data_IF_337663524849
#
_entry.id   IF_337663524849
#
_cell.length_a   1.000
_cell.length_b   1.000
_cell.length_c   1.000
_cell.angle_alpha   90.00
_cell.angle_beta   90.00
_cell.angle_gamma   90.00
#
_symmetry.space_group_name_H-M   'P 1'
#
loop_
_entity.id
_entity.type
_entity.pdbx_description
1 polymer ?
#
# COMPACT_ATOMS: atom_id res chain seq x y z
N UNK A 1 -9.13 -16.55 6.24
CA UNK A 1 -8.98 -15.28 5.54
C UNK A 1 -8.85 -15.41 4.05
N UNK A 2 -9.48 -15.00 3.53
CA UNK A 2 -9.29 -14.16 2.42
C UNK A 2 -8.33 -13.63 2.15
N UNK A 3 -7.67 -14.11 0.43
CA UNK A 3 -6.66 -13.25 -0.15
C UNK A 3 -6.99 -13.11 -1.93
N UNK A 4 -6.57 -11.96 -2.73
CA UNK A 4 -6.79 -11.86 -3.77
C UNK A 4 -5.80 -12.85 -4.58
N UNK A 5 -6.52 -14.22 -5.84
CA UNK A 5 -7.80 -13.71 -6.21
C UNK A 5 -8.80 -14.66 -5.45
N UNK A 6 -8.98 -14.39 -4.28
CA UNK A 6 -10.79 -15.18 -3.61
C UNK A 6 -10.56 -16.42 -2.98
N UNK A 7 -9.03 -16.67 -2.49
CA UNK A 7 -8.78 -17.94 -1.10
C UNK A 7 -9.46 -17.93 0.07
N UNK A 8 -10.40 -18.74 -0.04
CA UNK A 8 -11.07 -19.27 1.64
C UNK A 8 -10.08 -19.74 2.17
N UNK A 9 -9.61 -19.49 3.39
CA UNK A 9 -8.78 -20.37 4.17
C UNK A 9 -10.51 -20.21 5.40
N UNK A 10 -9.79 -21.30 5.88
CA UNK A 10 -10.80 -21.88 7.37
C UNK A 10 -9.91 -21.48 8.64
N UNK A 11 -10.18 -20.20 9.25
CA UNK A 11 -9.71 -20.16 10.77
C UNK A 11 -9.98 -20.97 11.72
N UNK A 12 -8.75 -21.76 12.00
CA UNK A 12 -9.54 -22.95 13.15
C UNK A 12 -9.18 -22.75 14.61
N UNK A 13 -8.44 -21.36 15.25
CA UNK A 13 -7.96 -21.24 15.96
C UNK A 13 -7.38 -19.66 16.02
N UNK A 14 -7.12 -18.79 16.77
CA UNK A 14 -7.37 -17.16 16.79
C UNK A 14 -6.61 -16.59 18.21
N UNK A 15 -5.79 -16.71 18.94
CA UNK A 15 -5.14 -15.92 19.83
C UNK A 15 -4.74 -14.41 20.01
N UNK A 16 -5.87 -13.52 20.16
CA UNK A 16 -5.84 -12.25 20.16
C UNK A 16 -5.20 -11.53 21.49
N UNK A 17 -3.85 -10.82 21.09
CA UNK A 17 -3.71 -9.80 22.56
C UNK A 17 -3.57 -8.80 21.96
N UNK A 18 -5.02 -8.19 22.65
CA UNK A 18 -5.07 -5.84 22.07
C UNK A 18 -3.88 -5.77 22.70
N UNK A 19 -3.70 -4.51 22.19
CA UNK A 19 -2.92 -3.85 22.69
C UNK A 19 -3.89 -2.87 22.95
N UNK A 20 -3.50 -1.96 24.39
CA UNK A 20 -4.27 -1.60 24.71
C UNK A 20 -3.86 0.17 24.98
N UNK A 21 -4.25 1.28 24.82
CA UNK A 21 -3.71 2.72 24.88
C UNK A 21 -3.11 2.50 25.86
N UNK A 22 -3.47 2.66 27.12
CA UNK A 22 -3.12 2.87 28.55
C UNK A 22 -1.56 1.99 28.83
N UNK A 23 -1.38 1.28 28.47
CA UNK A 23 -0.62 0.27 28.35
C UNK A 23 1.04 1.11 27.10
N UNK A 24 0.54 2.23 26.52
CA UNK A 24 1.92 2.74 25.13
C UNK A 24 1.44 4.40 25.67
N UNK A 25 1.32 5.18 26.70
CA UNK A 25 1.30 6.52 27.01
C UNK A 25 2.34 7.59 26.32
N UNK A 26 3.43 7.16 25.41
CA UNK A 26 4.22 7.82 25.54
C UNK A 26 4.19 7.87 23.74
N UNK A 27 3.46 7.08 23.05
CA UNK A 27 3.01 6.61 21.56
C UNK A 27 3.23 8.02 20.68
N UNK A 28 3.51 8.22 19.60
CA UNK A 28 3.63 9.12 18.87
C UNK A 28 3.56 8.41 17.59
N UNK A 29 2.75 10.15 16.35
CA UNK A 29 2.68 9.84 15.02
C UNK A 29 2.72 11.33 14.38
N UNK A 30 2.59 11.12 13.13
CA UNK A 30 2.65 11.90 11.87
C UNK A 30 2.34 11.68 10.49
N UNK A 31 1.11 12.75 10.24
CA UNK A 31 1.27 12.18 8.76
C UNK A 31 0.98 13.15 7.73
N UNK A 32 1.65 13.19 6.98
CA UNK A 32 2.23 14.59 6.14
C UNK A 32 1.81 14.60 4.61
N UNK A 33 0.85 15.42 3.69
CA UNK A 33 0.68 15.50 2.49
C UNK A 33 0.95 16.67 1.86
N UNK A 34 1.86 16.58 0.66
CA UNK A 34 2.56 17.38 0.23
C UNK A 34 1.87 17.08 -1.40
N UNK A 35 2.02 18.79 -2.39
CA UNK A 35 2.73 18.54 -3.63
C UNK A 35 3.46 17.47 -4.21
N UNK A 36 3.34 16.75 -4.67
CA UNK A 36 4.83 15.73 -5.79
C UNK A 36 5.72 16.66 -6.19
N UNK A 37 6.78 16.77 -5.88
CA UNK A 37 8.19 16.89 -6.29
C UNK A 37 8.87 16.28 -6.96
N UNK A 38 9.66 15.87 -7.97
CA UNK A 38 10.91 14.51 -7.98
C UNK A 38 11.80 15.06 -6.97
N UNK A 39 12.04 16.25 -6.68
CA UNK A 39 13.27 16.57 -5.72
C UNK A 39 13.00 16.00 -4.21
N UNK A 40 11.50 16.00 -3.66
CA UNK A 40 10.76 16.01 -2.45
C UNK A 40 10.66 14.33 -2.35
N UNK A 41 10.33 13.95 -3.48
CA UNK A 41 10.38 12.05 -3.55
C UNK A 41 12.11 11.68 -3.68
N UNK A 42 12.58 12.43 -4.03
CA UNK A 42 13.68 11.70 -3.98
C UNK A 42 14.52 11.85 -2.82
N UNK A 43 14.48 12.98 -2.30
CA UNK A 43 14.82 13.27 -0.67
C UNK A 43 14.11 11.60 0.26
N UNK A 44 12.98 11.65 0.16
CA UNK A 44 12.08 11.05 1.18
C UNK A 44 12.34 9.54 0.70
N UNK A 45 12.65 9.28 -0.63
CA UNK A 45 12.66 7.75 -0.87
C UNK A 45 14.46 7.28 -0.26
N UNK A 46 15.33 8.41 -0.40
CA UNK A 46 16.70 8.48 0.21
C UNK A 46 16.69 8.38 1.67
N UNK A 47 15.44 8.31 2.71
CA UNK A 47 15.16 8.86 4.14
C UNK A 47 14.70 7.28 4.32
N UNK A 48 13.98 7.24 3.46
CA UNK A 48 13.39 5.41 3.68
C UNK A 48 14.07 4.00 3.18
N UNK A 49 15.18 4.61 2.41
CA UNK A 49 16.39 3.51 2.02
C UNK A 49 17.49 3.47 2.94
N UNK A 50 17.66 4.25 3.71
CA UNK A 50 18.36 4.65 4.56
C UNK A 50 17.99 4.00 6.01
N UNK A 51 16.59 4.22 6.12
CA UNK A 51 15.84 3.41 7.39
C UNK A 51 16.33 1.95 7.11
N UNK A 52 15.94 1.53 6.01
CA UNK A 52 15.61 0.11 5.07
C UNK A 52 17.07 -0.55 5.86
N UNK A 53 18.42 -0.14 5.04
CA UNK A 53 19.49 -0.05 5.42
C UNK A 53 20.14 -0.25 7.16
N UNK A 54 19.46 0.29 7.91
CA UNK A 54 19.71 0.28 9.42
C UNK A 54 19.05 -0.95 9.98
N UNK A 55 19.54 -2.00 10.00
CA UNK A 55 19.64 -3.50 10.43
C UNK A 55 19.10 -3.38 11.99
N UNK A 56 19.43 -2.11 13.17
CA UNK A 56 19.02 -1.75 14.24
C UNK A 56 18.22 -1.00 14.33
N UNK A 57 17.41 -0.36 13.50
CA UNK A 57 15.97 0.66 13.39
C UNK A 57 15.14 0.04 14.41
N UNK A 58 14.66 0.48 15.38
CA UNK A 58 13.98 0.31 16.73
C UNK A 58 12.90 -0.05 16.22
N UNK A 59 12.46 -1.42 16.71
CA UNK A 59 11.18 -1.78 16.24
C UNK A 59 9.81 -1.08 16.81
N UNK A 60 9.96 -0.34 17.57
CA UNK A 60 8.98 1.24 17.65
C UNK A 60 8.96 1.95 16.74
N UNK A 61 9.36 2.14 15.28
CA UNK A 61 9.20 2.68 14.27
C UNK A 61 8.00 1.84 13.53
N UNK A 62 7.37 2.33 13.12
CA UNK A 62 6.43 1.87 11.26
C UNK A 62 5.80 3.12 10.69
N UNK A 63 6.52 3.20 9.16
CA UNK A 63 5.85 4.11 8.29
C UNK A 63 5.26 3.85 7.33
N UNK A 64 4.69 4.57 6.41
CA UNK A 64 4.48 3.80 4.87
C UNK A 64 4.17 5.68 4.29
N UNK A 65 4.99 5.36 3.34
CA UNK A 65 5.63 6.03 1.97
C UNK A 65 4.60 6.00 0.81
N UNK A 66 3.60 6.62 0.62
CA UNK A 66 2.84 6.94 -0.71
C UNK A 66 3.13 7.90 -1.50
N UNK A 67 2.80 7.35 -2.96
CA UNK A 67 3.02 8.68 -3.96
C UNK A 67 1.39 8.06 -4.88
N UNK A 68 0.97 9.02 -5.66
CA UNK A 68 -0.47 9.24 -6.27
C UNK A 68 -0.41 9.93 -6.87
N UNK A 69 -1.13 9.68 -8.49
CA UNK A 69 -1.28 9.84 -9.48
C UNK A 69 -2.03 11.24 -9.55
N UNK A 70 -2.76 11.61 -8.72
CA UNK A 70 -3.34 12.68 -8.72
C UNK A 70 -4.39 12.46 -7.02
N UNK A 71 -5.52 13.41 -6.51
CA UNK A 71 -5.95 12.70 -4.88
C UNK A 71 -7.43 12.10 -5.67
N UNK A 72 -7.71 10.76 -5.06
CA UNK A 72 -8.41 9.98 -5.19
C UNK A 72 -9.66 10.17 -5.20
N UNK A 73 -9.84 11.45 -4.66
CA UNK A 73 -11.32 11.89 -4.78
C UNK A 73 -11.82 12.47 -5.89
N UNK A 74 -10.40 13.05 -6.69
CA UNK A 74 -10.32 13.68 -7.61
C UNK A 74 -12.16 13.30 -8.64
N UNK A 75 -12.15 11.86 -8.62
CA UNK A 75 -13.10 11.23 -9.91
C UNK A 75 -14.64 12.12 -9.25
N UNK A 76 -14.49 11.69 -7.79
CA UNK A 76 -15.41 11.78 -7.26
C UNK A 76 -16.28 13.12 -7.58
N UNK A 77 -15.29 14.30 -7.60
CA UNK A 77 -15.78 15.55 -7.84
C UNK A 77 -15.80 16.11 -9.57
N UNK A 78 -15.53 15.11 -10.50
CA UNK A 78 -15.09 15.18 -11.06
C UNK A 78 -16.99 14.90 -11.84
N UNK A 79 -16.99 13.74 -11.14
CA UNK A 79 -18.69 13.33 -11.41
C UNK A 79 -19.50 14.10 -11.17
N UNK A 80 -19.60 14.65 -9.90
CA UNK A 80 -20.50 15.57 -9.22
C UNK A 80 -20.58 16.55 -10.25
N UNK A 81 -19.47 17.08 -10.69
CA UNK A 81 -19.44 18.98 -11.35
C UNK A 81 -20.07 18.45 -12.72
N UNK A 82 -19.54 17.51 -13.74
CA UNK A 82 -20.65 16.69 -14.83
C UNK A 82 -21.76 16.80 -14.68
N UNK A 83 -21.99 15.54 -13.70
CA UNK A 83 -23.84 15.67 -13.20
C UNK A 83 -24.55 17.12 -13.29
N UNK A 84 -23.75 17.97 -12.75
CA UNK A 84 -24.45 19.20 -12.36
C UNK A 84 -24.55 20.12 -13.38
N UNK A 85 -23.64 20.11 -14.45
CA UNK A 85 -23.82 20.57 -16.11
C UNK A 85 -24.58 19.96 -16.95
N UNK A 86 -24.85 18.52 -16.61
CA UNK A 86 -25.18 17.75 -17.90
C UNK A 86 -24.47 17.66 -19.05
N UNK A 87 -23.25 17.41 -18.25
CA UNK A 87 -21.97 17.19 -19.14
C UNK A 87 -22.15 15.35 -19.45
N UNK A 88 -22.12 15.17 -20.61
CA UNK A 88 -22.05 13.50 -20.97
C UNK A 88 -20.86 12.73 -20.08
N UNK A 89 -20.68 11.47 -19.56
CA UNK A 89 -19.69 10.97 -18.94
C UNK A 89 -20.06 9.38 -19.12
N UNK A 90 -19.01 8.97 -19.81
CA UNK A 90 -18.37 7.38 -20.01
C UNK A 90 -18.27 6.70 -18.64
N UNK A 91 -19.30 6.46 -18.05
CA UNK A 91 -18.29 5.42 -16.75
C UNK A 91 -17.51 4.26 -16.66
N UNK A 92 -16.84 3.80 -16.39
CA UNK A 92 -16.32 2.43 -16.22
C UNK A 92 -17.16 1.44 -15.66
N UNK A 93 -17.30 0.40 -16.03
CA UNK A 93 -17.72 -1.06 -15.06
C UNK A 93 -17.39 -0.57 -13.91
N UNK A 94 -16.16 -0.51 -12.95
CA UNK A 94 -15.77 -0.38 -11.29
C UNK A 94 -17.01 0.91 -11.17
N UNK A 95 -16.73 1.85 -12.11
CA UNK A 95 -17.47 3.19 -11.82
C UNK A 95 -19.05 3.33 -11.53
N UNK A 96 -19.41 2.25 -12.67
CA UNK A 96 -21.62 2.34 -12.51
C UNK A 96 -21.23 1.15 -11.46
N UNK A 97 -20.86 -0.12 -10.86
CA UNK A 97 -20.79 -0.97 -9.78
C UNK A 97 -20.84 0.17 -8.83
N UNK A 98 -19.69 1.17 -8.40
CA UNK A 98 -20.21 1.45 -7.31
C UNK A 98 -20.99 2.72 -7.06
N UNK A 99 -21.09 3.56 -8.00
CA UNK A 99 -22.40 4.26 -7.96
C UNK A 99 -23.90 3.81 -8.29
N UNK A 100 -23.85 2.60 -8.80
CA UNK A 100 -25.49 2.24 -9.33
C UNK A 100 -25.89 1.14 -7.79
N UNK A 101 -24.59 0.11 -7.58
CA UNK A 101 -24.70 -0.82 -7.16
C UNK A 101 -24.24 -0.70 -5.73
N UNK A 102 -24.17 0.37 -4.89
CA UNK A 102 -23.07 0.71 -3.75
C UNK A 102 -22.78 -0.68 -2.88
N UNK A 103 -24.43 -0.93 -2.60
CA UNK A 103 -24.81 -2.22 -1.53
C UNK A 103 -23.75 -3.19 -1.86
N UNK A 104 -23.31 -3.55 -3.16
CA UNK A 104 -22.61 -4.82 -3.58
C UNK A 104 -21.64 -4.79 -4.57
N UNK A 105 -21.17 -3.41 -4.03
CA UNK A 105 -19.31 -2.93 -4.32
C UNK A 105 -18.43 -3.16 -3.30
N UNK A 106 -19.22 -3.17 -1.72
CA UNK A 106 -19.05 -3.20 -0.55
C UNK A 106 -19.32 -2.87 0.58
N UNK A 107 -19.85 -2.74 1.44
CA UNK A 107 -20.19 -2.60 2.92
C UNK A 107 -18.48 -1.63 3.56
N UNK A 108 -17.91 -0.94 2.91
CA UNK A 108 -16.71 -0.14 3.44
C UNK A 108 -17.16 1.21 3.35
N UNK A 109 -17.76 1.68 2.56
CA UNK A 109 -18.34 3.57 2.55
C UNK A 109 -19.48 3.90 3.23
N UNK A 110 -19.65 3.92 4.52
CA UNK A 110 -20.71 4.72 5.31
C UNK A 110 -20.56 5.89 4.45
N UNK A 111 -19.63 6.40 4.07
CA UNK A 111 -19.23 7.73 3.41
C UNK A 111 -19.64 7.70 2.11
N UNK A 112 -19.58 6.82 1.18
CA UNK A 112 -19.77 6.80 0.05
C UNK A 112 -21.31 6.93 -0.64
N UNK A 113 -22.11 6.59 0.52
CA UNK A 113 -23.57 6.52 0.39
C UNK A 113 -24.04 7.98 0.96
N UNK A 114 -22.95 8.85 1.68
CA UNK A 114 -23.29 9.75 2.27
C UNK A 114 -22.52 10.78 1.47
N UNK A 115 -21.92 10.64 0.60
CA UNK A 115 -20.97 11.59 -0.24
C UNK A 115 -20.20 12.77 0.58
N UNK A 116 -19.86 12.07 1.72
CA UNK A 116 -18.19 12.35 2.55
C UNK A 116 -17.01 12.04 2.04
N UNK A 117 -16.75 12.95 1.50
CA UNK A 117 -15.14 12.57 1.34
C UNK A 117 -14.12 13.29 2.43
N UNK A 118 -13.49 12.60 2.88
CA UNK A 118 -12.05 12.57 3.70
C UNK A 118 -11.09 13.48 2.90
N UNK A 119 -10.79 13.74 2.11
CA UNK A 119 -9.40 14.45 1.56
C UNK A 119 -10.24 15.05 -0.04
N UNK A 120 -10.23 16.94 0.00
CA UNK A 120 -10.68 17.44 -0.77
C UNK A 120 -9.75 16.80 -2.23
N UNK A 121 -10.60 16.98 -3.53
CA UNK A 121 -9.88 16.78 -5.05
C UNK A 121 -8.60 17.83 -5.23
N UNK A 122 -7.78 16.87 -5.59
CA UNK A 122 -5.98 17.00 -6.32
C UNK A 122 -5.89 16.81 -7.26
N UNK A 123 -6.40 17.67 -8.63
CA UNK A 123 -6.23 16.71 -9.79
C UNK A 123 -4.35 17.06 -9.76
N UNK A 124 -3.48 16.65 -9.22
CA UNK A 124 -2.46 17.03 -8.91
C UNK A 124 -2.11 15.49 -8.57
N UNK A 125 -0.33 15.27 -8.79
CA UNK A 125 0.37 13.86 -8.15
C UNK A 125 0.69 14.74 -6.60
N UNK A 126 0.16 13.56 -6.07
CA UNK A 126 0.47 13.88 -4.24
C UNK A 126 1.75 13.20 -3.50
N UNK A 127 2.12 13.34 -2.73
CA UNK A 127 2.99 12.43 -2.03
C UNK A 127 2.66 12.67 -0.45
N UNK A 128 1.76 11.02 0.44
CA UNK A 128 1.93 11.16 1.64
C UNK A 128 3.04 10.25 2.45
N UNK A 129 3.08 10.49 3.56
CA UNK A 129 4.32 10.45 4.28
C UNK A 129 3.64 9.81 5.50
N UNK A 130 2.89 8.49 6.25
CA UNK A 130 2.70 8.24 7.51
C UNK A 130 3.84 7.93 8.50
N UNK A 131 4.17 8.10 9.19
CA UNK A 131 5.06 7.45 10.42
C UNK A 131 4.43 7.31 12.11
N UNK A 132 4.79 6.57 12.90
CA UNK A 132 4.14 6.65 13.97
C UNK A 132 5.93 5.90 14.94
N UNK A 133 5.54 6.23 16.20
CA UNK A 133 6.75 5.81 17.12
C UNK A 133 5.56 5.00 18.51
N UNK A 134 5.81 3.54 18.42
CA UNK A 134 4.20 2.34 19.13
C UNK A 134 4.97 2.11 20.59
N UNK A 135 6.13 2.98 20.92
CA UNK A 135 6.13 2.70 22.26
C UNK A 135 5.83 1.35 22.40
N UNK A 136 6.93 0.30 21.81
CA UNK A 136 6.85 -1.54 22.27
C UNK A 136 7.69 -1.78 23.78
N UNK A 137 8.05 -1.11 24.39
CA UNK A 137 8.62 -1.03 25.44
C UNK A 137 7.20 -0.55 26.87
N UNK A 138 6.41 0.09 26.08
CA UNK A 138 5.22 0.21 27.07
C UNK A 138 5.52 1.73 28.21
N UNK A 139 5.08 1.84 29.72
CA UNK A 139 5.33 2.74 30.33
C UNK A 139 6.62 2.91 30.41
N UNK A 140 7.73 2.24 30.18
CA UNK A 140 8.90 2.97 31.17
C UNK A 140 9.85 2.91 29.89
N UNK A 141 9.03 2.84 28.32
CA UNK A 141 10.02 3.85 27.18
C UNK A 141 9.42 4.71 26.80
N UNK A 142 10.44 6.08 26.92
CA UNK A 142 10.22 7.09 26.71
C UNK A 142 10.36 7.80 25.15
N UNK A 143 10.19 8.66 24.63
CA UNK A 143 10.12 8.96 23.74
C UNK A 143 11.50 10.33 23.80
N UNK A 144 12.63 9.79 22.53
CA UNK A 144 13.47 10.29 22.88
C UNK A 144 13.76 11.48 22.02
N UNK A 145 15.13 12.74 22.37
CA UNK A 145 15.73 13.63 20.99
C UNK A 145 15.64 12.79 19.81
N UNK A 146 16.49 11.26 20.26
CA UNK A 146 17.05 10.22 19.11
C UNK A 146 15.94 10.49 17.97
N UNK A 147 14.71 9.74 18.68
CA UNK A 147 13.34 9.35 18.23
C UNK A 147 12.90 10.34 17.44
N UNK A 148 12.83 11.51 18.14
CA UNK A 148 11.89 12.86 17.38
C UNK A 148 13.14 13.45 16.05
N UNK A 149 14.33 13.38 16.08
CA UNK A 149 15.42 13.28 15.10
C UNK A 149 14.61 12.65 13.74
N UNK A 150 14.35 11.76 13.57
CA UNK A 150 13.73 11.07 12.37
C UNK A 150 12.27 11.67 12.38
N UNK A 151 11.39 12.17 13.02
CA UNK A 151 10.27 12.64 12.65
C UNK A 151 10.75 14.47 11.83
N UNK A 152 11.57 15.06 12.98
CA UNK A 152 11.94 16.34 12.17
C UNK A 152 12.54 16.02 10.80
N UNK A 153 13.27 14.88 10.74
CA UNK A 153 13.99 14.60 8.85
C UNK A 153 13.46 15.18 8.19
N UNK A 154 12.31 13.80 8.13
CA UNK A 154 10.94 14.23 7.30
C UNK A 154 10.17 15.19 6.81
N UNK A 155 9.60 15.72 8.31
CA UNK A 155 9.20 16.98 8.12
C UNK A 155 10.30 18.29 7.68
N UNK A 156 11.35 18.32 7.41
CA UNK A 156 12.36 19.08 6.89
C UNK A 156 12.02 19.05 5.22
N UNK A 157 12.13 18.42 5.23
CA UNK A 157 12.55 17.87 3.65
C UNK A 157 10.82 18.08 3.03
N UNK A 158 10.27 17.79 3.60
CA UNK A 158 8.64 18.08 3.07
C UNK A 158 8.16 19.42 3.21
N UNK A 159 8.70 20.68 4.43
CA UNK A 159 8.64 22.00 4.12
C UNK A 159 8.92 22.45 2.86
N UNK A 160 7.95 24.05 2.79
CA UNK A 160 7.21 24.55 3.05
C UNK A 160 5.55 23.76 3.05
N UNK A 161 5.32 23.13 2.13
CA UNK A 161 4.11 22.86 1.51
C UNK A 161 3.17 21.79 1.40
N UNK A 162 3.19 21.32 2.87
CA UNK A 162 2.64 20.02 3.63
C UNK A 162 1.47 20.91 4.08
N UNK A 163 0.96 19.75 4.39
CA UNK A 163 -0.64 19.35 5.41
C UNK A 163 -0.34 18.53 6.53
N UNK A 164 -0.25 18.42 7.67
CA UNK A 164 -0.85 17.58 8.61
C UNK A 164 -2.22 16.98 7.77
N UNK A 165 -1.92 15.72 8.30
CA UNK A 165 -3.33 15.12 8.01
C UNK A 165 -4.23 15.07 9.00
N UNK A 166 -5.46 15.21 8.81
CA UNK A 166 -6.39 15.50 9.47
C UNK A 166 -7.64 14.22 9.21
N UNK A 167 -7.54 13.31 10.63
CA UNK A 167 -8.29 12.27 10.36
C UNK A 167 -9.78 11.73 9.64
N UNK A 168 -10.38 12.86 10.30
CA UNK A 168 -11.43 13.63 9.87
C UNK A 168 -12.18 15.01 9.95
N UNK A 169 -11.87 15.78 8.65
CA UNK A 169 -12.59 17.16 8.21
C UNK A 169 -13.65 17.41 7.96
N UNK A 170 -14.23 17.91 9.15
CA UNK A 170 -15.47 18.95 8.66
C UNK A 170 -15.38 19.86 7.28
N UNK A 171 -15.46 19.51 6.33
CA UNK A 171 -15.01 20.13 5.26
C UNK A 171 -16.44 22.00 5.15
N UNK A 172 -15.75 22.37 5.32
CA UNK A 172 -16.31 23.80 4.95
C UNK A 172 -15.65 24.29 3.87
N UNK A 173 -16.09 24.87 2.77
CA UNK A 173 -15.84 25.37 1.79
C UNK A 173 -13.69 26.49 2.03
N UNK A 174 -14.45 27.22 3.87
CA UNK A 174 -13.06 27.92 4.00
C UNK A 174 -11.97 27.04 4.43
N UNK A 175 -12.52 25.64 4.64
CA UNK A 175 -11.04 24.27 5.19
C UNK A 175 -10.12 24.38 3.73
N UNK A 176 -11.17 24.10 2.54
CA UNK A 176 -10.62 23.33 1.50
C UNK A 176 -9.61 24.74 1.01
N UNK A 177 -10.30 26.03 1.14
CA UNK A 177 -9.48 27.41 0.78
C UNK A 177 -8.31 27.34 1.31
N UNK A 178 -8.39 27.10 2.51
CA UNK A 178 -6.76 26.94 3.76
C UNK A 178 -6.07 26.01 3.27
N UNK A 179 -6.34 24.73 2.89
CA UNK A 179 -5.51 23.73 2.51
C UNK A 179 -4.75 23.72 1.11
N UNK A 180 -5.50 24.59 0.36
CA UNK A 180 -4.94 25.15 -0.83
C UNK A 180 -4.01 25.78 -1.22
N UNK A 181 -4.22 27.15 -0.12
CA UNK A 181 -3.59 28.26 0.32
C UNK A 181 -2.03 27.53 0.75
N UNK A 182 -1.93 26.53 1.82
CA UNK A 182 -1.19 26.35 2.55
C UNK A 182 0.13 25.55 1.69
N UNK A 183 -1.29 24.16 0.60
CA UNK A 183 -0.20 23.66 -0.23
C UNK A 183 0.68 24.32 -1.73
N UNK A 184 0.02 25.91 -1.78
CA UNK A 184 0.70 26.44 -2.58
C UNK A 184 1.44 27.86 -1.55
N UNK A 185 2.19 27.25 -0.79
CA UNK A 185 2.97 28.93 -0.47
C UNK A 185 2.22 29.44 0.58
N UNK A 186 0.92 29.51 0.66
CA UNK A 186 0.33 30.96 1.90
C UNK A 186 0.45 30.35 3.60
N UNK A 187 0.36 31.32 4.07
CA UNK A 187 0.52 32.03 5.15
C UNK A 187 -0.11 30.83 6.08
N UNK A 188 0.53 30.35 7.70
CA UNK A 188 0.69 29.48 8.21
C UNK A 188 -0.34 29.86 10.00
N UNK A 189 -0.73 31.13 9.43
CA UNK A 189 -1.29 31.64 10.93
C UNK A 189 -2.72 31.12 10.87
N UNK A 190 -3.50 30.75 9.93
CA UNK A 190 -4.79 30.86 9.79
C UNK A 190 -4.68 28.67 11.01
N UNK A 191 -4.56 29.03 11.85
CA UNK A 191 -4.53 27.32 12.76
C UNK A 191 -5.92 27.38 13.06
N UNK A 192 -7.04 26.62 12.68
CA UNK A 192 -8.29 26.36 13.05
C UNK A 192 -7.82 25.33 14.55
N UNK A 193 -7.70 25.54 15.67
CA UNK A 193 -7.59 24.53 16.99
C UNK A 193 -8.45 23.40 17.11
N UNK A 194 -9.72 23.23 16.26
CA UNK A 194 -10.45 22.26 16.34
C UNK A 194 -10.26 21.17 15.03
N UNK A 195 -8.82 21.48 14.49
CA UNK A 195 -8.17 20.53 13.36
C UNK A 195 -7.43 19.50 14.45
N UNK A 196 -7.77 18.24 13.75
CA UNK A 196 -7.30 16.93 14.41
C UNK A 196 -5.86 16.76 14.05
N UNK A 197 -4.98 17.48 14.09
CA UNK A 197 -3.35 17.43 13.68
C UNK A 197 -3.07 16.03 13.82
N UNK A 198 -2.00 15.32 13.39
CA UNK A 198 -0.99 14.47 13.93
C UNK A 198 -0.12 15.12 14.13
N UNK A 199 0.19 15.30 15.36
CA UNK A 199 1.96 16.30 15.97
C UNK A 199 2.51 14.91 17.08
N UNK A 200 3.59 14.99 16.34
CA UNK A 200 4.20 13.53 17.10
C UNK A 200 4.86 14.46 17.86
N UNK A 201 5.21 15.58 18.69
CA UNK A 201 5.37 15.99 19.49
C UNK A 201 4.52 16.14 20.88
N UNK A 202 3.12 15.41 20.78
CA UNK A 202 2.42 15.26 21.15
C UNK A 202 1.84 13.15 21.30
N UNK A 203 1.53 13.01 22.15
CA UNK A 203 0.67 11.56 22.36
C UNK A 203 0.11 11.67 21.99
N UNK A 204 -0.03 10.72 21.04
CA UNK A 204 -1.58 10.07 20.57
C UNK A 204 -2.06 8.53 20.70
N UNK A 205 -2.79 8.06 21.42
CA UNK A 205 -3.34 7.10 21.26
C UNK A 205 -2.97 5.90 20.07
N UNK A 206 -2.21 4.81 20.54
CA UNK A 206 -2.10 3.65 19.49
C UNK A 206 -3.61 3.23 18.96
N UNK A 207 -4.63 3.05 19.41
CA UNK A 207 -5.80 2.84 18.81
C UNK A 207 -6.09 4.04 17.14
N UNK A 208 -5.96 5.39 17.70
CA UNK A 208 -6.00 6.42 17.08
C UNK A 208 -4.67 6.65 15.72
N UNK A 209 -3.52 6.13 16.26
CA UNK A 209 -2.33 6.30 15.04
C UNK A 209 -2.94 4.86 14.14
N UNK A 210 -3.36 3.81 14.55
CA UNK A 210 -3.75 3.27 13.66
C UNK A 210 -4.84 3.42 12.43
N UNK A 211 -5.86 4.16 12.93
CA UNK A 211 -6.63 4.78 12.09
C UNK A 211 -5.91 5.44 10.87
N UNK A 212 -5.31 6.40 11.70
CA UNK A 212 -4.52 7.61 10.58
C UNK A 212 -3.54 6.15 9.28
N UNK A 213 -3.34 5.24 9.74
CA UNK A 213 -2.15 4.74 8.85
C UNK A 213 -3.55 3.66 8.04
N UNK A 214 -4.72 3.37 8.29
CA UNK A 214 -5.59 2.39 7.33
C UNK A 214 -6.05 3.54 6.28
N UNK A 215 -5.90 3.26 5.40
CA UNK A 215 -6.89 3.79 4.45
C UNK A 215 -8.30 3.23 4.59
N UNK A 216 -8.70 4.20 4.79
CA UNK A 216 -10.73 4.29 4.87
C UNK A 216 -11.91 4.08 3.80
N UNK A 217 -10.77 4.46 2.57
CA UNK A 217 -12.13 4.16 1.14
C UNK A 217 -11.81 2.56 0.80
N UNK A 218 -12.45 2.23 0.41
CA UNK A 218 -12.60 0.91 -0.29
C UNK A 218 -11.43 0.69 -1.38
N UNK A 219 -11.12 1.33 -2.06
CA UNK A 219 -10.17 1.66 -2.94
C UNK A 219 -9.23 3.07 -2.87
N UNK A 220 -8.05 2.99 -3.44
CA UNK A 220 -6.96 4.43 -3.75
C UNK A 220 -7.23 4.98 -5.12
N UNK A 221 -8.24 4.24 -6.08
CA UNK A 221 -8.93 4.57 -7.22
C UNK A 221 -10.34 3.20 -8.36
N UNK A 222 -10.76 4.00 -8.63
CA UNK A 222 -12.45 3.17 -8.87
C UNK A 222 -12.00 2.59 -10.54
N UNK A 223 -10.28 1.89 -10.58
CA UNK A 223 -10.13 1.92 -11.84
C UNK A 223 -9.46 0.05 -11.78
N UNK A 224 -9.73 -0.81 -12.29
CA UNK A 224 -8.77 -1.69 -13.01
C UNK A 224 -7.15 -1.77 -12.15
N UNK A 225 -6.35 -2.53 -11.77
CA UNK A 225 -5.00 -1.98 -11.84
C UNK A 225 -3.85 -3.19 -12.22
N UNK A 226 -2.77 -3.56 -12.16
CA UNK A 226 -1.38 -4.06 -12.53
C UNK A 226 -0.78 -3.95 -11.27
N UNK A 227 -0.80 -4.63 -10.22
CA UNK A 227 -0.04 -4.80 -8.53
C UNK A 227 0.87 -5.20 -9.22
N UNK A 228 2.25 -4.76 -7.94
CA UNK A 228 3.67 -5.55 -7.80
C UNK A 228 3.36 -5.61 -6.36
N UNK A 229 4.19 -6.27 -5.70
CA UNK A 229 4.28 -6.74 -4.46
C UNK A 229 6.12 -7.23 -3.98
N UNK A 230 7.04 -6.36 -3.83
CA UNK A 230 8.45 -6.97 -3.18
C UNK A 230 8.90 -7.01 -2.51
N UNK A 231 9.24 -7.90 -2.11
CA UNK A 231 10.14 -8.09 -1.13
C UNK A 231 11.41 -7.61 -0.95
N UNK A 232 11.84 -6.95 0.17
CA UNK A 232 13.83 -6.86 -0.10
C UNK A 232 13.84 -7.51 0.92
N UNK A 233 15.51 -7.80 0.75
CA UNK A 233 15.95 -8.56 1.71
C UNK A 233 17.45 -7.70 1.88
N UNK A 234 17.60 -6.94 0.45
CA UNK A 234 18.91 -5.74 0.20
C UNK A 234 18.87 -4.75 1.53
N UNK A 235 20.27 -4.66 2.09
CA UNK A 235 20.54 -3.50 3.12
C UNK A 235 21.32 -2.58 2.67
N UNK A 236 21.62 -2.03 1.37
CA UNK A 236 21.94 -1.41 0.93
C UNK A 236 21.64 0.03 -0.46
N UNK A 237 19.96 -0.22 0.07
CA UNK A 237 19.22 0.32 -0.84
C UNK A 237 19.74 2.04 -1.12
N UNK A 238 20.32 2.46 -0.41
CA UNK A 238 20.23 3.73 -0.02
C UNK A 238 21.87 4.35 -0.85
N UNK A 239 22.49 3.38 -1.46
CA UNK A 239 23.98 3.81 -2.01
C UNK A 239 23.85 2.39 -3.17
N UNK A 240 23.22 1.73 -3.51
CA UNK A 240 22.92 0.69 -4.87
C UNK A 240 22.11 0.87 -6.40
N UNK A 241 21.61 2.44 -5.85
CA UNK A 241 21.43 3.21 -7.24
C UNK A 241 19.67 2.80 -7.33
N UNK A 242 18.75 2.10 -6.21
CA UNK A 242 17.69 2.06 -5.79
C UNK A 242 16.64 3.22 -6.11
N UNK A 243 17.01 4.03 -5.42
CA UNK A 243 16.15 5.68 -5.17
C UNK A 243 16.32 6.39 -6.30
N UNK A 244 17.45 5.88 -7.24
CA UNK A 244 17.60 6.85 -8.58
C UNK A 244 16.58 6.36 -9.64
N UNK A 245 16.69 4.85 -9.36
CA UNK A 245 15.35 4.23 -10.38
C UNK A 245 14.13 4.87 -9.86
N UNK A 246 13.52 4.27 -8.44
CA UNK A 246 12.41 4.15 -7.95
C UNK A 246 11.83 5.76 -8.43
N UNK A 247 12.51 6.60 -8.23
CA UNK A 247 12.55 8.86 -8.35
C UNK A 247 12.05 8.59 -10.35
N UNK A 248 13.03 7.69 -10.70
CA UNK A 248 13.02 7.76 -12.35
C UNK A 248 12.16 7.64 -12.83
N UNK A 249 11.67 6.17 -12.82
CA UNK A 249 10.51 5.43 -12.91
C UNK A 249 8.57 6.24 -12.38
N UNK A 250 8.49 6.46 -11.44
CA UNK A 250 7.76 7.18 -10.90
C UNK A 250 7.13 8.26 -11.65
N UNK A 251 8.49 9.42 -11.96
CA UNK A 251 8.49 10.82 -11.98
C UNK A 251 7.91 10.32 -13.75
N UNK A 252 8.44 9.49 -14.72
CA UNK A 252 8.14 9.18 -15.50
C UNK A 252 6.53 8.53 -15.73
N UNK A 253 6.11 7.49 -15.06
CA UNK A 253 4.75 7.30 -14.73
C UNK A 253 3.44 8.23 -14.88
N UNK A 254 4.06 9.64 -13.89
CA UNK A 254 3.22 10.52 -13.12
C UNK A 254 3.33 11.24 -14.29
N UNK A 255 3.92 11.61 -15.04
CA UNK A 255 4.03 12.22 -16.24
C UNK A 255 3.13 11.97 -17.42
N UNK A 256 3.05 10.51 -17.27
CA UNK A 256 2.64 9.71 -18.50
C UNK A 256 0.87 10.07 -19.16
N UNK A 257 0.17 9.18 -19.96
CA UNK A 257 -1.25 9.59 -20.08
C UNK A 257 -2.09 9.92 -19.03
N UNK A 258 -3.19 10.72 -19.68
CA UNK A 258 -4.29 10.88 -18.40
C UNK A 258 -5.09 9.60 -17.62
N UNK A 259 -4.96 8.31 -18.83
CA UNK A 259 -5.79 7.65 -17.96
C UNK A 259 -4.59 6.71 -17.31
N UNK A 260 -3.54 6.88 -16.96
CA UNK A 260 -2.89 6.22 -15.97
C UNK A 260 -2.44 6.73 -14.15
N UNK A 261 -2.63 6.09 -13.74
CA UNK A 261 -2.48 6.36 -12.39
C UNK A 261 -1.78 5.46 -11.52
N UNK A 262 0.03 5.91 -10.91
CA UNK A 262 0.54 4.98 -10.36
C UNK A 262 0.28 5.21 -8.85
N UNK A 263 0.17 4.14 -7.55
CA UNK A 263 0.24 4.09 -6.22
C UNK A 263 1.42 3.33 -6.24
N UNK A 264 2.38 3.96 -4.84
CA UNK A 264 3.40 3.17 -4.69
C UNK A 264 3.41 2.94 -2.83
N UNK A 265 3.81 2.37 -2.23
CA UNK A 265 3.42 2.08 -0.66
C UNK A 265 5.04 1.21 -0.54
N UNK A 266 5.93 1.96 0.31
CA UNK A 266 6.91 1.67 1.34
C UNK A 266 6.85 1.31 2.72
N UNK A 267 6.86 -0.21 3.01
CA UNK A 267 6.14 -0.90 4.07
C UNK A 267 7.47 -1.21 4.92
N UNK A 268 8.23 -0.78 6.21
CA UNK A 268 9.14 -1.69 6.74
C UNK A 268 8.06 -2.77 7.60
N UNK A 269 8.10 -3.68 7.11
CA UNK A 269 7.85 -4.95 7.85
C UNK A 269 8.85 -5.59 8.15
N UNK A 270 10.17 -5.64 8.44
CA UNK A 270 11.61 -6.49 8.50
C UNK A 270 12.42 -6.16 9.28
N UNK A 271 13.84 -6.90 9.00
CA UNK A 271 14.80 -5.97 10.19
C UNK A 271 15.11 -7.00 11.20
N UNK A 272 16.17 -6.88 12.14
CA UNK A 272 16.66 -7.60 13.20
C UNK A 272 15.56 -7.40 14.51
N UNK A 273 14.93 -6.26 14.92
CA UNK A 273 14.40 -6.11 15.67
C UNK A 273 12.61 -6.08 15.06
N UNK A 274 12.38 -6.42 14.33
CA UNK A 274 11.00 -6.79 13.43
C UNK A 274 10.70 -8.18 14.30
N UNK A 275 8.78 -7.72 15.02
CA UNK A 275 8.05 -8.71 15.20
C UNK A 275 8.25 -10.00 14.65
N UNK A 276 7.94 -10.07 13.02
CA UNK A 276 7.84 -10.75 11.94
C UNK A 276 9.39 -11.54 11.80
N UNK A 277 10.38 -11.36 12.40
CA UNK A 277 11.26 -12.04 12.63
C UNK A 277 11.92 -12.69 13.49
N UNK A 278 11.09 -11.84 14.87
CA UNK A 278 11.87 -12.30 16.02
C UNK A 278 10.73 -13.32 16.72
N UNK A 279 9.41 -13.95 16.08
CA UNK A 279 8.52 -14.16 16.40
C UNK A 279 9.34 -16.11 15.98
N UNK A 280 9.39 -16.81 17.21
CA UNK A 280 10.11 -18.14 17.08
C UNK A 280 9.02 -19.00 16.82
N UNK A 281 8.29 -18.86 15.63
CA UNK A 281 7.26 -19.43 14.72
C UNK A 281 7.93 -20.21 13.55
N UNK A 282 9.36 -19.97 13.57
CA UNK A 282 9.44 -20.71 12.23
C UNK A 282 9.22 -22.28 11.80
N UNK A 283 8.30 -22.34 10.65
CA UNK A 283 7.91 -23.76 10.61
C UNK A 283 6.71 -24.00 11.55
N UNK A 284 6.10 -22.92 12.26
CA UNK A 284 4.78 -23.45 12.78
C UNK A 284 3.38 -22.57 12.12
N UNK A 285 3.80 -21.84 11.06
CA UNK A 285 3.20 -21.04 10.51
C UNK A 285 3.51 -21.36 8.46
N UNK A 286 1.97 -21.03 7.81
CA UNK A 286 2.20 -21.26 6.62
C UNK A 286 3.08 -20.32 5.89
N UNK A 287 3.30 -18.92 6.89
CA UNK A 287 3.87 -17.89 6.20
C UNK A 287 5.36 -17.54 6.07
N UNK A 288 6.08 -17.76 4.72
CA UNK A 288 7.54 -17.96 4.94
C UNK A 288 8.23 -16.45 4.71
N UNK A 289 9.32 -16.12 4.48
CA UNK A 289 10.44 -15.64 4.25
C UNK A 289 10.30 -14.54 5.42
N UNK A 290 9.88 -14.78 6.36
CA UNK A 290 10.36 -13.87 8.12
C UNK A 290 11.65 -13.66 7.88
N UNK A 291 12.49 -14.50 7.47
CA UNK A 291 13.72 -14.17 8.42
C UNK A 291 14.75 -13.45 7.34
N UNK A 292 14.09 -12.96 6.40
CA UNK A 292 15.13 -12.52 4.87
C UNK A 292 14.24 -10.62 4.36
N UNK A 293 12.99 -10.56 4.90
CA UNK A 293 12.08 -9.24 4.63
C UNK A 293 13.45 -8.05 5.44
N UNK A 294 13.06 -7.27 4.89
CA UNK A 294 13.23 -5.61 5.31
C UNK A 294 11.99 -4.79 4.94
N UNK A 295 11.97 -4.98 4.02
CA UNK A 295 10.60 -3.98 3.53
C UNK A 295 10.05 -4.75 2.08
N UNK A 296 8.66 -4.10 2.35
CA UNK A 296 7.65 -4.62 1.31
C UNK A 296 7.74 -3.18 0.76
N UNK A 297 7.54 -3.75 -0.74
CA UNK A 297 7.27 -2.24 -2.02
C UNK A 297 6.01 -3.00 -2.78
N UNK A 298 4.72 -2.42 -2.43
CA UNK A 298 4.02 -2.35 -2.88
C UNK A 298 4.00 -1.02 -4.37
N UNK A 299 3.47 -1.45 -5.45
CA UNK A 299 3.46 -0.82 -6.78
C UNK A 299 2.20 -0.87 -7.43
N UNK A 300 0.99 -0.33 -7.09
CA UNK A 300 0.15 -0.64 -8.37
C UNK A 300 -0.31 0.30 -9.37
N UNK A 301 -0.62 -0.13 -10.45
CA UNK A 301 -0.39 0.65 -11.78
C UNK A 301 -2.05 0.76 -12.20
N UNK A 302 -2.59 1.74 -12.03
CA UNK A 302 -4.16 1.66 -12.24
C UNK A 302 -4.13 2.74 -13.54
N UNK A 303 -5.32 1.84 -14.65
CA UNK A 303 -5.56 2.41 -15.58
C UNK A 303 -7.16 2.23 -16.33
N UNK A 304 -7.37 3.49 -17.12
CA UNK A 304 -8.92 3.25 -17.45
C UNK A 304 -9.08 1.99 -18.44
N UNK A 305 -9.54 1.44 -18.12
CA UNK A 305 -9.55 -0.17 -18.74
C UNK A 305 -10.45 0.30 -20.87
N UNK A 306 -10.79 1.63 -20.99
CA UNK A 306 -11.12 1.81 -22.09
C UNK A 306 -10.12 2.92 -22.91
N UNK A 307 -9.08 2.90 -22.21
CA UNK A 307 -7.82 3.38 -22.72
C UNK A 307 -6.46 2.57 -23.36
N UNK A 308 -6.36 1.48 -24.38
CA UNK A 308 -5.52 0.50 -24.52
C UNK A 308 -4.37 1.29 -24.40
N UNK A 309 -3.68 2.58 -24.53
CA UNK A 309 -2.69 3.03 -24.32
C UNK A 309 -2.64 3.37 -22.65
N UNK A 310 -3.67 3.25 -21.96
CA UNK A 310 -3.31 3.46 -20.38
C UNK A 310 -3.32 2.26 -20.37
N UNK A 311 -3.80 0.92 -20.42
CA UNK A 311 -3.41 0.08 -20.19
C UNK A 311 -2.17 -0.88 -20.77
N UNK A 312 -1.74 -0.30 -21.73
CA UNK A 312 -0.20 -1.17 -22.16
C UNK A 312 0.96 0.06 -21.22
N UNK A 313 0.70 0.90 -20.66
CA UNK A 313 1.28 2.03 -19.67
C UNK A 313 1.22 0.98 -18.78
N UNK A 314 0.65 0.70 -18.32
CA UNK A 314 0.36 -0.19 -16.95
C UNK A 314 0.97 -1.33 -16.78
N UNK A 315 0.72 -1.92 -18.01
CA UNK A 315 1.74 -3.11 -18.47
C UNK A 315 3.18 -3.49 -18.28
N UNK A 316 3.91 -2.26 -19.07
CA UNK A 316 5.37 -1.73 -19.46
C UNK A 316 5.86 -1.26 -18.16
N UNK A 317 4.46 -0.51 -17.54
CA UNK A 317 5.35 -0.33 -16.40
C UNK A 317 5.25 -1.57 -15.15
N UNK A 318 4.41 -2.28 -15.07
CA UNK A 318 5.21 -4.16 -14.29
C UNK A 318 6.09 -4.30 -14.93
N UNK A 319 6.46 -4.47 -16.49
CA UNK A 319 7.65 -4.88 -16.85
C UNK A 319 8.91 -4.79 -16.34
N UNK A 320 8.65 -2.95 -16.17
CA UNK A 320 10.05 -2.30 -15.98
C UNK A 320 10.08 -2.35 -13.96
N UNK A 321 9.49 -2.62 -13.74
CA UNK A 321 9.25 -3.00 -11.97
C UNK A 321 9.99 -4.59 -12.20
N UNK A 322 9.24 -5.35 -12.39
CA UNK A 322 9.59 -6.91 -12.71
C UNK A 322 11.50 -7.09 -12.88
N UNK A 323 11.65 -6.35 -14.00
CA UNK A 323 13.53 -6.21 -14.13
C UNK A 323 13.60 -6.04 -13.17
N UNK A 324 13.44 -4.76 -12.53
CA UNK A 324 14.20 -3.30 -11.86
C UNK A 324 14.44 -3.82 -10.02
N UNK A 325 13.11 -4.02 -9.62
CA UNK A 325 12.48 -4.53 -8.17
C UNK A 325 12.44 -6.13 -8.08
N UNK A 326 11.92 -7.04 -8.94
CA UNK A 326 12.30 -7.87 -8.94
C UNK A 326 13.61 -8.96 -8.83
N UNK A 327 13.68 -10.11 -9.35
CA UNK A 327 15.00 -10.62 -9.01
C UNK A 327 16.08 -10.46 -9.96
N UNK A 328 17.17 -10.71 -9.23
CA UNK A 328 18.90 -9.65 -9.94
C UNK A 328 18.85 -8.16 -9.97
N UNK A 329 17.59 -7.84 -9.64
CA UNK A 329 17.09 -6.11 -9.42
C UNK A 329 17.88 -5.37 -8.28
N UNK A 330 17.14 -4.29 -8.00
CA UNK A 330 17.90 -3.38 -7.06
C UNK A 330 17.19 -3.28 -5.55
N UNK A 331 15.97 -4.08 -5.89
CA UNK A 331 15.18 -4.21 -4.53
C UNK A 331 15.41 -5.37 -3.42
N UNK A 332 15.61 -6.52 -4.86
CA UNK A 332 15.80 -8.09 -4.36
C UNK A 332 16.92 -8.68 -5.74
N UNK A 333 17.03 -9.57 -4.91
CA UNK A 333 17.54 -10.57 -5.74
C UNK A 333 16.82 -12.26 -6.15
N UNK A 334 15.96 -12.03 -5.53
CA UNK A 334 15.64 -13.47 -5.08
C UNK A 334 13.77 -12.96 -5.89
N UNK A 335 12.84 -13.81 -6.88
CA UNK A 335 11.61 -13.75 -6.61
C UNK A 335 10.85 -14.20 -5.35
N UNK A 336 10.73 -13.50 -4.57
CA UNK A 336 9.47 -13.99 -3.60
C UNK A 336 8.35 -12.98 -3.16
N UNK A 337 7.35 -13.90 -3.19
CA UNK A 337 5.96 -13.23 -3.33
C UNK A 337 5.24 -13.64 -1.84
N UNK A 338 4.20 -12.70 -1.23
CA UNK A 338 3.30 -12.60 -0.63
C UNK A 338 2.03 -13.32 -0.74
N UNK A 339 1.21 -14.09 -0.33
CA UNK A 339 -0.23 -14.46 -0.77
C UNK A 339 -1.40 -13.53 -1.08
N UNK A 340 -1.10 -12.51 0.48
CA UNK A 340 -1.60 -11.24 0.15
C UNK A 340 -2.13 -10.21 -0.79
N UNK A 341 -0.60 -10.45 -1.38
CA UNK A 341 -0.50 -9.28 -2.51
C UNK A 341 0.05 -10.11 -3.76
N UNK A 342 -0.73 -11.13 -3.99
CA UNK A 342 -0.53 -11.97 -4.96
C UNK A 342 -0.40 -11.59 -6.15
N UNK A 343 0.74 -11.97 -7.49
CA UNK A 343 0.62 -11.37 -8.78
C UNK A 343 1.12 -12.46 -9.31
N UNK A 344 0.92 -11.71 -11.11
CA UNK A 344 1.14 -12.63 -12.08
C UNK A 344 2.42 -11.78 -12.72
N UNK A 345 3.37 -12.51 -13.47
CA UNK A 345 4.94 -12.06 -14.05
C UNK A 345 4.18 -12.05 -15.60
N UNK A 346 5.30 -11.95 -16.94
CA UNK A 346 4.59 -12.09 -18.38
C UNK A 346 5.73 -13.78 -18.47
N UNK A 347 6.51 -13.78 -17.17
CA UNK A 347 7.61 -15.06 -17.45
C UNK A 347 6.75 -16.44 -16.59
N UNK A 348 5.97 -16.42 -15.93
CA UNK A 348 5.03 -17.29 -15.04
C UNK A 348 4.75 -18.01 -15.86
N UNK A 349 4.48 -19.33 -15.50
CA UNK A 349 3.95 -20.65 -16.03
C UNK A 349 2.63 -20.12 -15.77
N UNK A 350 1.71 -20.74 -17.10
CA UNK A 350 0.98 -20.31 -17.35
C UNK A 350 -0.11 -19.14 -16.85
N UNK A 351 0.85 -18.22 -16.92
CA UNK A 351 0.66 -16.63 -16.94
C UNK A 351 0.02 -16.08 -15.20
N UNK A 352 0.88 -17.30 -14.64
CA UNK A 352 0.99 -16.84 -12.66
C UNK A 352 -0.58 -17.75 -12.53
N UNK A 353 -1.49 -17.99 -13.30
CA UNK A 353 -3.09 -18.57 -12.68
C UNK A 353 -3.04 -19.83 -11.71
N UNK A 354 -2.01 -20.31 -11.86
CA UNK A 354 -1.95 -21.63 -10.55
C UNK A 354 -0.91 -21.52 -9.91
N UNK A 355 -1.34 -21.61 -8.44
CA UNK A 355 -0.41 -21.48 -7.24
C UNK A 355 0.53 -22.45 -7.50
N UNK A 356 0.63 -23.77 -8.03
CA UNK A 356 1.18 -25.13 -7.80
C UNK A 356 2.34 -24.89 -9.04
N UNK A 357 1.76 -24.10 -10.05
CA UNK A 357 3.09 -23.58 -11.07
C UNK A 357 4.38 -22.76 -10.26
N UNK A 358 3.99 -21.94 -9.48
CA UNK A 358 4.76 -20.72 -8.90
C UNK A 358 4.70 -20.91 -7.55
N UNK A 359 5.08 -21.88 -7.18
CA UNK A 359 4.84 -22.54 -5.29
C UNK A 359 6.03 -21.94 -4.75
N UNK A 360 7.17 -22.00 -5.58
CA UNK A 360 8.41 -21.76 -5.47
C UNK A 360 8.33 -20.21 -4.81
N UNK A 361 7.68 -19.57 -5.22
CA UNK A 361 7.54 -18.34 -5.31
C UNK A 361 6.92 -17.73 -3.98
N UNK A 362 6.23 -18.48 -3.18
CA UNK A 362 5.76 -18.06 -1.81
C UNK A 362 5.58 -19.19 -0.86
N UNK A 363 6.34 -19.93 -0.81
CA UNK A 363 6.72 -20.78 -0.22
C UNK A 363 8.20 -21.48 0.12
N UNK A 364 8.95 -21.24 0.76
CA UNK A 364 10.55 -21.44 1.25
C UNK A 364 11.14 -22.66 0.76
N UNK A 365 10.01 -23.75 0.96
CA UNK A 365 10.46 -25.36 0.74
C UNK A 365 9.31 -25.86 0.07
N UNK A 366 9.91 -27.07 -0.75
CA UNK A 366 8.93 -27.74 -1.30
C UNK A 366 8.54 -28.64 -0.42
N UNK A 367 8.77 -28.89 0.72
CA UNK A 367 8.40 -29.74 1.61
C UNK A 367 7.11 -28.97 2.39
N UNK A 368 7.83 -27.35 3.09
CA UNK A 368 6.50 -27.00 3.65
C UNK A 368 5.26 -27.08 2.23
N UNK A 369 5.38 -26.67 1.35
CA UNK A 369 4.71 -26.77 0.40
C UNK A 369 3.24 -27.98 -0.04
N UNK A 370 4.20 -29.10 0.13
CA UNK A 370 3.42 -30.55 -0.22
C UNK A 370 3.06 -30.55 0.97
N UNK A 371 3.46 -30.52 2.50
CA UNK A 371 2.55 -30.40 3.89
C UNK A 371 1.42 -29.66 3.79
N UNK A 372 1.02 -28.48 2.97
CA UNK A 372 0.02 -28.04 3.13
C UNK A 372 -0.57 -28.46 2.12
N UNK A 373 0.00 -28.97 0.84
CA UNK A 373 -1.07 -30.10 -0.16
C UNK A 373 -2.05 -30.77 0.60
N UNK A 374 -1.05 -31.71 1.42
CA UNK A 374 -1.46 -32.81 2.24
C UNK A 374 -2.44 -32.56 3.19
N UNK A 375 -2.64 -30.97 4.14
CA UNK A 375 -3.55 -30.52 4.15
C UNK A 375 -5.17 -30.12 3.83
N UNK A 376 -4.37 -29.68 2.78
CA UNK A 376 -5.67 -29.47 1.91
C UNK A 376 -6.87 -30.74 1.64
N UNK A 377 -5.74 -31.75 0.81
CA UNK A 377 -6.49 -32.95 0.76
C UNK A 377 -7.30 -33.36 1.72
N UNK A 378 -6.90 -33.31 2.99
CA UNK A 378 -7.52 -33.94 4.49
C UNK A 378 -8.91 -32.67 4.43
N UNK A 379 -8.43 -31.76 4.57
CA UNK A 379 -9.85 -30.80 5.42
C UNK A 379 -10.77 -29.90 3.68
N UNK A 380 -10.09 -30.36 2.82
CA UNK A 380 -11.12 -29.92 2.11
C UNK A 380 -10.76 -30.85 0.53
N UNK A 381 -11.11 -31.97 0.75
CA UNK A 381 -10.95 -33.28 -0.20
C UNK A 381 -11.99 -32.47 -1.44
N UNK A 382 -12.63 -31.59 -1.59
CA UNK A 382 -13.68 -31.89 -2.44
C UNK A 382 -13.81 -30.39 -3.08
N UNK A 383 -12.82 -29.81 -2.69
CA UNK A 383 -12.66 -28.13 -3.08
C UNK A 383 -13.47 -27.21 -3.15
N UNK A 384 -14.56 -27.46 -1.86
CA UNK A 384 -15.47 -26.40 -1.45
C UNK A 384 -14.77 -25.70 -1.04
N UNK A 385 -13.59 -25.07 -0.43
CA UNK A 385 -13.03 -23.54 -0.42
C UNK A 385 -11.70 -23.47 -1.35
N UNK A 386 -12.05 -23.71 -2.66
CA UNK A 386 -11.52 -23.73 -3.81
C UNK A 386 -12.04 -23.22 -4.82
N UNK A 387 -11.40 -21.63 -4.57
CA UNK A 387 -12.72 -20.40 -5.82
C UNK A 387 -11.99 -20.66 -7.28
N UNK A 388 -10.52 -20.93 -7.50
CA UNK A 388 -9.48 -21.17 -8.54
C UNK A 388 -8.51 -21.86 -8.48
N UNK A 389 -7.55 -22.07 -9.75
CA UNK A 389 -6.52 -22.56 -9.36
C UNK A 389 -5.25 -22.42 -8.79
N UNK A 390 -5.24 -21.03 -8.38
CA UNK A 390 -4.20 -20.25 -7.71
C UNK A 390 -4.57 -20.07 -6.37
N UNK A 391 -5.16 -21.75 -5.57
CA UNK A 391 -4.92 -22.25 -4.50
C UNK A 391 -3.92 -23.66 -4.16
N UNK A 392 -3.55 -23.96 -2.70
CA UNK A 392 -2.80 -24.92 -2.47
C UNK A 392 -3.25 -26.36 -3.27
N UNK A 393 -2.58 -26.87 -4.23
CA UNK A 393 -2.97 -28.39 -4.38
C UNK A 393 -3.68 -28.56 -5.36
N UNK A 394 -4.73 -27.56 -6.14
CA UNK A 394 -5.87 -27.79 -6.87
C UNK A 394 -6.04 -27.28 -8.17
N UNK A 395 -4.92 -27.85 -9.53
CA UNK A 395 -4.87 -27.50 -10.36
C UNK A 395 -5.73 -27.62 -11.62
N UNK A 396 -7.18 -28.28 -10.74
CA UNK A 396 -8.32 -28.71 -11.68
C UNK A 396 -8.97 -27.84 -12.17
N UNK A 397 -9.24 -26.67 -10.48
CA UNK A 397 -10.35 -25.76 -10.28
C UNK A 397 -10.04 -24.35 -11.74
N UNK A 398 -10.66 -23.58 -11.69
CA UNK A 398 -11.09 -22.54 -12.73
C UNK A 398 -9.80 -21.78 -12.38
N UNK A 399 -9.00 -21.02 -13.77
CA UNK A 399 -7.84 -20.19 -13.68
C UNK A 399 -8.56 -19.07 -14.24
N UNK A 400 -7.78 -18.08 -13.19
CA UNK A 400 -8.38 -16.32 -13.33
C UNK A 400 -7.07 -15.52 -13.50
N UNK A 401 -7.05 -14.94 -14.52
CA UNK A 401 -6.07 -14.26 -15.63
C UNK A 401 -6.23 -12.78 -14.95
N UNK A 402 -4.89 -12.41 -14.45
CA UNK A 402 -4.96 -10.64 -15.58
C UNK A 402 -4.78 -10.14 -16.48
N UNK A 403 -5.60 -9.12 -16.60
CA UNK A 403 -5.93 -8.33 -18.38
C UNK A 403 -4.48 -8.28 -19.48
N UNK A 404 -4.39 -9.13 -20.16
CA UNK A 404 -3.04 -9.38 -20.86
C UNK A 404 -2.35 -10.19 -20.26
N UNK A 405 -2.52 -11.30 -19.01
CA UNK A 405 -1.48 -12.32 -18.79
C UNK A 405 -2.45 -13.89 -19.35
N UNK A 406 -3.33 -13.49 -20.58
CA UNK A 406 -3.71 -14.99 -20.96
C UNK A 406 -2.83 -15.36 -21.69
N UNK A 407 -2.72 -17.18 -21.73
CA UNK A 407 -1.51 -17.79 -22.59
C UNK A 407 -2.17 -17.50 -23.93
N UNK A 408 -1.06 -17.30 -24.54
CA UNK A 408 -1.44 -17.34 -26.19
C UNK A 408 -3.03 -17.98 -26.90
N UNK A 409 -2.98 -19.34 -25.98
CA UNK A 409 -3.66 -20.37 -26.87
C UNK A 409 -4.66 -20.62 -25.90
N UNK A 410 -5.08 -19.14 -25.25
CA UNK A 410 -6.82 -19.30 -24.21
C UNK A 410 -7.61 -18.39 -25.43
#
# INVERSE_FOLDING_TARGET
LGGSPGNFGVLTHVTLRPLHDKDYPHSRGMKLTTLYSKEKFKKVAQIVAEMNDDDELPDSFSYAFMVFGDSPSSWYFTHHFKQKFHLKEKLSPDEEMMLLHGEDYGSGVPKAEEEKLDLPPFPVPLMQFWMQWDNTGGAEQEFTDEDAQVFERVRKVLEHDFLDAVLEGHETLVNVTNWVKRLFGGDRSAENPSWLWLDYKKHTPVSKLIQYRVWRDVREYVMPFEKRAYFSEKADLSTNGYVDWVVKTVDKALRSNDGFRPALQFLPIGGSKSMIRRAKVRNQTSHSWREVVNTLLLIDAFYDANDPKAQEAALEFGRINDTQAGPGGLLSEYDRRVLAYSYARADDPDGGAQLDSVWDKYYDSEEKYNKLVALKKKFDPHGVFTANAFCVGKTNAPRIYGNGHQPADC
#
